data_IF_464433686798
#
_entry.id   IF_464433686798
#
_cell.length_a   1.000
_cell.length_b   1.000
_cell.length_c   1.000
_cell.angle_alpha   90.00
_cell.angle_beta   90.00
_cell.angle_gamma   90.00
#
_symmetry.space_group_name_H-M   'P 1'
#
loop_
_entity.id
_entity.type
_entity.pdbx_description
1 polymer ?
#
# COMPACT_ATOMS: atom_id res chain seq x y z
N UNK A 1 -1.27 -6.24 7.31
CA UNK A 1 -1.65 -7.39 6.20
C UNK A 1 -1.67 -6.48 5.11
N UNK A 2 -1.50 -5.92 4.27
CA UNK A 2 -1.69 -5.37 3.38
C UNK A 2 -0.35 -5.48 2.06
N UNK A 3 1.01 -5.36 2.41
CA UNK A 3 1.86 -5.67 1.77
C UNK A 3 2.65 -7.29 2.05
N UNK A 4 2.03 -7.58 3.63
CA UNK A 4 2.42 -8.80 4.29
C UNK A 4 1.10 -9.52 3.98
N UNK A 5 1.18 -10.39 4.23
CA UNK A 5 -0.37 -11.59 4.75
C UNK A 5 -0.87 -11.64 6.13
N UNK A 6 -0.17 -10.37 6.95
CA UNK A 6 -0.53 -9.93 8.52
C UNK A 6 -0.21 -10.83 9.48
N UNK A 7 0.62 -11.92 8.97
CA UNK A 7 1.31 -13.03 10.16
C UNK A 7 2.57 -12.44 10.50
N UNK A 8 3.06 -12.63 11.78
CA UNK A 8 3.70 -12.08 12.67
C UNK A 8 4.96 -13.29 12.76
N UNK A 9 6.06 -13.57 12.38
CA UNK A 9 7.11 -14.02 12.56
C UNK A 9 8.42 -13.75 13.55
N UNK A 10 8.58 -14.63 14.39
CA UNK A 10 9.74 -13.83 15.41
C UNK A 10 10.75 -14.98 15.41
N UNK A 11 12.05 -14.77 15.48
CA UNK A 11 13.26 -15.72 15.70
C UNK A 11 13.24 -16.17 17.52
N UNK A 12 14.65 -16.78 17.50
CA UNK A 12 14.44 -17.02 19.22
C UNK A 12 14.42 -15.81 19.78
N UNK A 13 15.60 -14.81 19.33
CA UNK A 13 15.39 -13.36 20.07
C UNK A 13 14.78 -12.74 19.93
N UNK A 14 13.81 -12.94 19.53
CA UNK A 14 12.02 -12.20 19.24
C UNK A 14 12.13 -11.15 18.22
N UNK A 15 13.04 -11.15 16.85
CA UNK A 15 13.41 -9.65 16.04
C UNK A 15 12.46 -10.64 15.08
N UNK A 16 11.34 -9.51 14.71
CA UNK A 16 10.48 -9.76 13.90
C UNK A 16 11.22 -10.04 12.38
N UNK A 17 10.25 -10.96 11.51
CA UNK A 17 10.73 -11.27 10.32
C UNK A 17 9.63 -11.03 9.52
N UNK A 18 9.46 -10.51 8.08
CA UNK A 18 8.26 -10.58 7.34
C UNK A 18 8.51 -10.63 6.06
N UNK A 19 7.88 -11.41 5.28
CA UNK A 19 7.69 -11.84 3.81
C UNK A 19 7.04 -10.62 3.08
N UNK A 20 7.42 -10.11 1.98
CA UNK A 20 7.29 -9.41 0.75
C UNK A 20 7.22 -10.18 -0.15
N UNK A 21 6.18 -9.58 -1.11
CA UNK A 21 5.93 -10.39 -2.24
C UNK A 21 6.62 -9.80 -3.66
N UNK A 22 6.98 -10.32 -4.35
CA UNK A 22 7.85 -9.76 -5.42
C UNK A 22 6.83 -8.51 -6.52
N UNK A 23 5.65 -9.39 -6.50
CA UNK A 23 4.57 -9.00 -7.20
C UNK A 23 4.26 -7.77 -7.21
N UNK A 24 4.28 -7.26 -5.64
CA UNK A 24 3.41 -6.00 -5.37
C UNK A 24 4.67 -4.88 -5.07
N UNK A 25 5.77 -5.77 -5.05
CA UNK A 25 7.39 -4.37 -5.48
C UNK A 25 6.97 -3.84 -6.35
N UNK A 26 7.18 -4.71 -7.73
CA UNK A 26 7.33 -4.33 -9.01
C UNK A 26 6.05 -3.55 -9.29
N UNK A 27 5.00 -4.25 -9.37
CA UNK A 27 3.88 -2.90 -9.61
C UNK A 27 3.72 -2.18 -9.05
N UNK A 28 4.46 -1.46 -7.40
CA UNK A 28 4.70 -0.01 -7.36
C UNK A 28 5.72 0.59 -7.96
N UNK A 29 6.63 -0.23 -8.20
CA UNK A 29 8.09 0.87 -9.25
C UNK A 29 7.40 1.16 -10.15
N UNK A 30 6.51 0.33 -10.92
CA UNK A 30 5.74 0.68 -12.52
C UNK A 30 5.18 2.06 -12.44
N UNK A 31 4.60 1.89 -11.10
CA UNK A 31 3.27 2.91 -10.91
C UNK A 31 3.89 4.30 -10.21
N UNK A 32 5.15 4.56 -9.71
CA UNK A 32 5.95 5.12 -9.07
C UNK A 32 6.56 5.55 -10.81
N UNK A 33 7.16 5.18 -11.90
CA UNK A 33 7.61 5.15 -12.71
C UNK A 33 6.58 6.07 -13.91
N UNK A 34 5.16 6.11 -13.60
CA UNK A 34 4.07 6.49 -14.22
C UNK A 34 3.65 7.79 -12.87
N UNK A 35 4.55 8.44 -12.33
CA UNK A 35 4.18 9.41 -11.72
C UNK A 35 3.28 9.46 -10.46
N UNK A 36 3.11 8.42 -9.90
CA UNK A 36 2.31 8.34 -8.64
C UNK A 36 3.43 8.04 -7.80
N UNK A 37 2.67 8.72 -6.39
CA UNK A 37 4.20 9.05 -5.18
C UNK A 37 3.45 7.87 -3.99
N UNK A 38 3.72 7.37 -3.61
CA UNK A 38 3.69 5.87 -2.81
C UNK A 38 4.25 6.91 -1.19
N UNK A 39 3.41 5.79 -0.41
CA UNK A 39 3.64 6.33 1.24
C UNK A 39 3.58 4.91 1.78
N UNK A 40 3.98 4.69 3.13
CA UNK A 40 3.30 3.52 3.86
C UNK A 40 2.90 3.96 4.95
N UNK A 41 2.22 3.58 5.79
CA UNK A 41 2.00 4.08 7.44
C UNK A 41 1.53 2.43 7.78
N UNK A 42 2.36 2.33 8.93
CA UNK A 42 2.02 1.27 9.98
C UNK A 42 2.10 1.65 11.01
N UNK A 43 1.48 0.99 12.03
CA UNK A 43 1.11 1.23 13.42
C UNK A 43 2.55 0.11 14.02
N UNK A 44 3.21 -0.73 13.31
CA UNK A 44 4.64 -1.21 13.78
C UNK A 44 5.68 -1.01 13.09
N UNK A 45 6.77 -0.82 13.95
CA UNK A 45 7.69 0.00 14.11
C UNK A 45 8.70 -1.23 13.14
N UNK A 46 9.16 -1.54 12.49
CA UNK A 46 9.91 -2.72 11.59
C UNK A 46 10.88 -2.49 10.85
N UNK A 47 12.02 -3.07 11.01
CA UNK A 47 13.39 -3.19 10.46
C UNK A 47 13.07 -3.16 9.04
N UNK A 48 12.46 -4.40 8.91
CA UNK A 48 11.90 -5.19 7.60
C UNK A 48 10.75 -4.26 7.43
N UNK A 49 10.45 -3.35 7.22
CA UNK A 49 9.61 -3.07 6.47
C UNK A 49 10.18 -1.33 5.53
N UNK A 50 10.96 -1.02 7.22
CA UNK A 50 12.27 0.11 6.63
C UNK A 50 12.94 -0.60 5.60
N UNK A 51 13.59 -1.47 5.57
CA UNK A 51 14.46 -2.23 4.46
C UNK A 51 13.83 -2.58 2.95
N UNK A 52 12.08 -2.39 3.01
CA UNK A 52 11.64 -2.83 1.73
C UNK A 52 11.45 -1.68 1.30
N UNK A 53 10.49 -0.62 2.17
CA UNK A 53 10.89 0.96 1.32
C UNK A 53 11.71 1.07 0.86
N UNK A 54 12.50 1.27 1.56
CA UNK A 54 14.17 1.68 1.18
C UNK A 54 14.34 1.22 -0.47
N UNK A 55 14.27 -0.25 -0.70
CA UNK A 55 14.60 -0.74 -1.91
C UNK A 55 13.55 -0.70 -3.07
N UNK A 56 12.08 0.02 -2.45
CA UNK A 56 11.40 0.10 -3.39
C UNK A 56 11.42 1.67 -3.76
N UNK A 57 12.39 2.34 -3.20
CA UNK A 57 12.47 4.10 -3.31
C UNK A 57 10.79 4.94 -2.59
N UNK A 58 10.59 3.93 -1.84
CA UNK A 58 9.48 5.19 -1.09
C UNK A 58 9.58 5.79 0.13
N UNK A 59 9.64 7.09 -0.14
CA UNK A 59 10.23 8.15 0.66
C UNK A 59 9.29 8.50 2.05
N UNK A 60 8.06 8.24 1.37
CA UNK A 60 6.96 8.36 2.84
C UNK A 60 7.08 7.25 3.80
N UNK A 61 7.47 6.89 4.66
CA UNK A 61 7.25 5.93 5.36
C UNK A 61 7.09 6.57 6.71
N UNK A 62 5.57 6.10 7.39
CA UNK A 62 5.44 6.58 8.68
C UNK A 62 5.19 4.88 9.44
N UNK A 63 6.43 4.51 10.45
CA UNK A 63 6.07 3.70 11.42
C UNK A 63 5.87 3.42 12.40
N UNK A 64 5.53 2.97 13.48
CA UNK A 64 4.97 3.06 15.06
C UNK A 64 3.98 4.22 14.87
N UNK A 65 2.87 4.73 14.34
CA UNK A 65 2.51 5.87 14.61
C UNK A 65 1.07 5.32 15.52
N UNK A 66 0.53 5.81 16.39
CA UNK A 66 -0.59 5.61 16.96
C UNK A 66 -1.98 5.53 16.19
N UNK A 67 -2.04 6.55 15.80
CA UNK A 67 -2.89 6.55 14.64
C UNK A 67 -2.48 7.32 13.08
N UNK A 68 -3.06 6.73 12.33
CA UNK A 68 -2.59 6.93 10.83
C UNK A 68 -3.17 7.88 10.30
N UNK A 69 -4.04 8.54 10.82
CA UNK A 69 -4.67 9.97 10.32
C UNK A 69 -3.27 11.11 10.10
N UNK A 70 -3.29 11.09 11.54
CA UNK A 70 -2.10 12.31 11.38
C UNK A 70 -0.86 12.43 10.27
N UNK A 71 -0.75 11.00 10.07
CA UNK A 71 0.57 10.55 9.27
C UNK A 71 0.16 10.77 7.65
N UNK A 72 -1.34 10.72 7.18
CA UNK A 72 -1.47 10.63 6.20
C UNK A 72 -1.74 12.23 5.93
N UNK A 73 -2.76 13.15 6.84
CA UNK A 73 -2.43 14.34 7.13
C UNK A 73 -1.31 15.27 6.64
N UNK A 74 -0.33 14.69 7.34
CA UNK A 74 1.14 14.90 6.88
C UNK A 74 1.84 14.45 5.75
N UNK A 75 1.08 14.15 5.29
CA UNK A 75 1.25 13.18 3.65
C UNK A 75 0.90 14.07 2.91
N UNK A 76 -0.47 14.67 2.86
CA UNK A 76 -0.97 15.58 2.07
C UNK A 76 -0.06 16.90 1.97
N UNK A 77 0.13 17.22 3.10
CA UNK A 77 0.65 18.69 3.55
C UNK A 77 1.95 18.36 2.43
N UNK A 78 2.75 17.35 2.54
CA UNK A 78 4.24 17.16 1.93
C UNK A 78 3.98 17.19 0.12
N UNK A 79 3.14 16.63 -0.07
CA UNK A 79 2.64 16.21 -1.43
C UNK A 79 1.84 17.47 -1.98
N UNK A 80 1.23 18.34 -1.20
CA UNK A 80 0.26 18.92 -1.68
C UNK A 80 -0.75 18.60 -2.47
N UNK A 81 -1.21 17.25 -2.37
CA UNK A 81 -2.33 16.66 -2.55
C UNK A 81 -3.90 17.06 -2.02
N UNK A 82 -4.90 16.56 -2.20
CA UNK A 82 -5.83 16.35 -2.05
C UNK A 82 -6.07 14.90 -1.43
N UNK A 83 -7.37 14.68 -0.26
CA UNK A 83 -7.67 13.12 -0.01
C UNK A 83 -7.99 12.54 -1.04
N UNK A 84 -8.91 13.69 -1.83
CA UNK A 84 -9.94 12.75 -3.66
C UNK A 84 -8.76 12.21 -4.04
N UNK A 85 -7.68 12.60 -4.46
CA UNK A 85 -6.52 12.47 -5.10
C UNK A 85 -5.78 11.42 -4.85
N UNK A 86 -5.82 10.31 -3.79
CA UNK A 86 -5.32 9.29 -2.86
C UNK A 86 -6.20 8.32 -3.26
N UNK A 87 -5.10 7.14 -3.39
CA UNK A 87 -5.78 5.62 -3.12
C UNK A 87 -5.76 5.24 -1.66
N UNK A 88 -6.23 4.56 -0.65
CA UNK A 88 -5.60 3.81 0.36
C UNK A 88 -6.15 2.37 0.33
N UNK A 89 -4.81 1.40 0.51
CA UNK A 89 -5.02 0.39 0.95
C UNK A 89 -5.35 -0.21 2.59
N UNK A 90 -6.63 -0.59 2.94
CA UNK A 90 -6.55 -1.08 4.46
C UNK A 90 -6.64 -2.61 4.83
N UNK A 91 -6.66 -2.66 5.45
CA UNK A 91 -6.80 -4.63 6.40
C UNK A 91 -7.22 -4.39 8.06
N UNK A 92 -7.85 -3.24 8.55
CA UNK A 92 -8.05 -3.49 9.69
C UNK A 92 -8.79 -1.81 10.12
N UNK A 93 -9.37 -2.02 11.50
CA UNK A 93 -10.34 -0.95 11.80
C UNK A 93 -9.36 0.13 11.81
N UNK A 94 -8.07 -0.19 12.30
CA UNK A 94 -7.02 1.42 12.52
C UNK A 94 -6.99 2.03 11.17
N UNK A 95 -7.55 1.14 9.94
CA UNK A 95 -7.45 2.33 8.85
C UNK A 95 -8.50 3.06 8.44
N UNK A 96 -9.39 2.69 9.04
CA UNK A 96 -11.02 3.48 8.66
C UNK A 96 -10.46 4.61 8.61
N UNK A 97 -9.78 5.24 9.36
CA UNK A 97 -9.67 7.14 9.50
C UNK A 97 -8.90 8.14 8.21
N UNK A 98 -8.37 6.78 7.92
CA UNK A 98 -8.28 7.14 6.21
C UNK A 98 -8.85 6.94 5.37
N UNK A 99 -9.38 5.59 5.60
CA UNK A 99 -10.06 5.04 3.72
C UNK A 99 -11.25 6.08 3.95
N UNK A 100 -12.32 6.53 5.15
CA UNK A 100 -13.04 7.63 4.83
C UNK A 100 -12.67 8.62 3.95
N UNK A 101 -11.67 8.89 3.85
CA UNK A 101 -10.98 10.45 3.43
C UNK A 101 -10.83 10.65 2.14
N UNK A 102 -10.08 9.22 1.53
CA UNK A 102 -9.66 9.62 0.07
C UNK A 102 -10.79 8.81 -0.81
N UNK A 103 -10.21 9.66 -2.10
CA UNK A 103 -11.12 9.11 -3.21
C UNK A 103 -11.27 7.91 -3.42
N UNK A 104 -10.11 6.95 -3.16
CA UNK A 104 -10.04 5.50 -3.87
C UNK A 104 -10.35 4.45 -2.55
N UNK A 105 -10.90 4.32 -1.65
CA UNK A 105 -10.88 3.19 -0.35
C UNK A 105 -10.90 1.87 -1.05
N UNK A 106 -9.76 1.26 -0.78
CA UNK A 106 -9.55 -0.55 -1.19
C UNK A 106 -9.25 -1.49 0.54
N UNK A 107 -9.74 -2.40 0.30
CA UNK A 107 -9.66 -3.29 1.16
C UNK A 107 -9.30 -4.61 1.01
N UNK A 108 -8.48 -5.42 1.15
CA UNK A 108 -8.05 -6.82 1.48
C UNK A 108 -9.33 -7.64 2.00
N UNK A 109 -9.72 -8.71 1.12
CA UNK A 109 -10.36 -9.34 1.40
C UNK A 109 -10.42 -10.13 3.03
N UNK A 110 -9.37 -10.31 3.38
CA UNK A 110 -9.29 -11.32 4.11
C UNK A 110 -9.88 -9.67 5.93
N UNK A 111 -9.56 -8.66 5.55
CA UNK A 111 -10.21 -7.17 6.14
C UNK A 111 -11.62 -7.99 6.50
N UNK A 112 -11.84 -7.05 8.53
CA UNK A 112 -13.16 -7.51 9.34
C UNK A 112 -14.27 -6.61 8.06
N UNK A 113 -15.54 -7.08 8.35
CA UNK A 113 -16.31 -6.64 7.40
C UNK A 113 -16.63 -5.23 7.16
N UNK A 114 -16.51 -4.41 8.81
CA UNK A 114 -17.00 -2.65 8.86
C UNK A 114 -15.50 -2.34 7.77
N UNK A 115 -14.73 -2.81 7.54
CA UNK A 115 -13.75 -2.07 7.06
C UNK A 115 -14.06 -2.56 5.08
N UNK A 116 -14.26 -3.77 5.02
CA UNK A 116 -14.83 -4.30 3.83
C UNK A 116 -16.15 -3.31 3.48
N UNK A 117 -16.93 -2.80 4.38
CA UNK A 117 -18.43 -2.14 3.82
C UNK A 117 -17.92 -0.89 3.71
N UNK A 118 -16.78 -0.06 3.70
CA UNK A 118 -16.47 1.02 3.75
C UNK A 118 -14.82 1.46 2.50
N UNK A 119 -14.94 0.26 1.51
CA UNK A 119 -14.03 0.36 0.84
C UNK A 119 -14.81 0.50 -0.59
N UNK A 120 -14.30 0.90 -1.34
CA UNK A 120 -14.99 0.81 -2.84
C UNK A 120 -14.63 -0.19 -3.82
N UNK A 121 -13.60 -0.33 -3.03
CA UNK A 121 -12.97 -1.77 -4.29
C UNK A 121 -12.46 -3.21 -3.30
N UNK A 122 -12.34 -4.18 -3.15
CA UNK A 122 -11.87 -5.17 -2.01
C UNK A 122 -11.36 -6.15 -3.41
N UNK A 123 -9.62 -6.31 -3.40
CA UNK A 123 -9.18 -7.08 -4.17
C UNK A 123 -9.37 -8.54 -4.10
N UNK A 124 -9.15 -8.98 -5.20
CA UNK A 124 -9.41 -10.50 -4.95
C UNK A 124 -8.12 -11.21 -4.50
N UNK A 125 -6.91 -10.38 -4.77
CA UNK A 125 -5.99 -11.47 -4.31
C UNK A 125 -5.87 -11.16 -2.71
N UNK A 126 -5.13 -11.90 -1.60
CA UNK A 126 -5.07 -11.21 -0.50
C UNK A 126 -3.62 -10.54 -0.30
N UNK A 127 -3.57 -9.83 0.69
CA UNK A 127 -2.49 -9.24 1.28
C UNK A 127 -1.11 -10.10 1.08
N UNK A 128 0.20 -9.53 0.63
CA UNK A 128 1.22 -10.25 0.81
C UNK A 128 1.38 -11.22 0.01
N UNK A 129 -0.22 -11.16 -1.33
CA UNK A 129 -0.26 -12.13 -2.02
C UNK A 129 -0.54 -11.67 -3.83
N UNK A 130 0.29 -10.06 -4.14
CA UNK A 130 -0.34 -9.56 -5.17
C UNK A 130 -2.04 -8.97 -4.72
N UNK A 131 -2.16 -8.64 -3.84
CA UNK A 131 -3.42 -7.41 -3.83
C UNK A 131 -3.13 -6.18 -4.03
N UNK A 132 -1.36 -5.59 -3.59
CA UNK A 132 -1.03 -4.58 -3.82
C UNK A 132 -0.95 -4.54 -5.58
N UNK A 133 -0.22 -5.57 -6.53
CA UNK A 133 -0.04 -5.78 -7.51
C UNK A 133 -1.38 -5.04 -8.02
N UNK A 134 -2.36 -6.11 -7.73
CA UNK A 134 -3.85 -6.00 -8.43
C UNK A 134 -3.83 -4.42 -8.43
N UNK A 135 -4.16 -3.38 -7.48
CA UNK A 135 -4.00 -2.06 -6.83
C UNK A 135 -3.63 -1.48 -7.90
N UNK A 136 -2.15 -1.54 -8.34
CA UNK A 136 -1.77 -0.69 -8.94
C UNK A 136 -1.65 -0.70 -10.34
N UNK A 137 -2.24 -2.13 -10.89
CA UNK A 137 -2.56 -2.85 -11.98
C UNK A 137 -4.01 -1.64 -12.05
N UNK A 138 -4.49 -1.37 -11.50
CA UNK A 138 -5.95 -1.11 -11.64
C UNK A 138 -5.81 0.63 -11.64
N UNK A 139 -5.05 1.47 -11.02
CA UNK A 139 -4.87 2.30 -10.80
C UNK A 139 -4.43 3.17 -12.38
N UNK A 140 -2.78 2.19 -13.02
CA UNK A 140 -2.19 2.22 -14.24
C UNK A 140 -3.57 2.39 -15.03
N UNK A 141 -4.75 1.16 -15.43
CA UNK A 141 -5.26 1.56 -16.21
C UNK A 141 -6.30 2.52 -16.25
N UNK A 142 -6.76 2.13 -15.03
CA UNK A 142 -7.80 3.29 -14.91
C UNK A 142 -7.48 5.12 -15.26
N UNK A 143 -6.37 5.32 -15.72
CA UNK A 143 -5.32 6.48 -15.54
C UNK A 143 -5.06 6.49 -17.17
N UNK A 144 -5.43 5.14 -17.71
CA UNK A 144 -4.88 4.93 -18.86
C UNK A 144 -3.24 4.75 -19.27
N UNK A 145 -2.59 4.60 -18.16
CA UNK A 145 -1.36 4.18 -18.28
C UNK A 145 -0.42 2.80 -18.49
N UNK A 146 -1.64 2.21 -18.45
CA UNK A 146 -0.93 0.53 -17.80
C UNK A 146 -0.06 0.01 -19.08
N UNK A 147 -0.51 0.67 -20.41
CA UNK A 147 0.37 0.09 -21.92
C UNK A 147 1.84 0.79 -21.79
N UNK A 148 1.60 2.05 -21.02
CA UNK A 148 3.02 2.52 -21.13
C UNK A 148 3.86 2.03 -19.99
N UNK A 149 3.44 1.54 -18.56
CA UNK A 149 4.30 0.98 -18.05
C UNK A 149 4.65 -0.29 -18.11
N UNK A 150 3.97 -1.17 -19.04
CA UNK A 150 4.29 -2.54 -19.72
C UNK A 150 5.09 -2.31 -20.94
N UNK A 151 5.26 -1.24 -21.39
CA UNK A 151 6.01 -0.91 -22.76
C UNK A 151 7.40 -1.49 -22.78
N UNK A 152 8.23 -1.07 -21.97
CA UNK A 152 9.83 -1.52 -21.67
C UNK A 152 10.17 -2.69 -21.97
N UNK A 153 8.86 -4.00 -21.79
CA UNK A 153 9.39 -5.61 -21.41
C UNK A 153 8.47 -5.98 -22.51
N UNK A 154 7.83 -5.13 -23.50
CA UNK A 154 7.25 -5.78 -24.48
C UNK A 154 7.57 -5.54 -25.92
N UNK A 155 8.69 -4.35 -25.87
CA UNK A 155 9.52 -3.65 -27.29
C UNK A 155 11.22 -3.93 -26.68
N UNK A 156 11.91 -4.18 -27.83
CA UNK A 156 12.88 -4.80 -27.70
C UNK A 156 14.25 -3.38 -27.80
#
# INVERSE_FOLDING_TARGET
GVLTDGKLWFNPQGEEIKAFNTLDGHGLKMLQGQGVQLAIITGRASGATGHRARALGIDHLYMGSEGKLPAFLDILEKTGLSAEECAYVGDDVIDLPVMRRVGFPVAVPAAPNIVLSHAQYVTGRQGGEGAVREVCELILQAQGRLDAALRPYLED
#
